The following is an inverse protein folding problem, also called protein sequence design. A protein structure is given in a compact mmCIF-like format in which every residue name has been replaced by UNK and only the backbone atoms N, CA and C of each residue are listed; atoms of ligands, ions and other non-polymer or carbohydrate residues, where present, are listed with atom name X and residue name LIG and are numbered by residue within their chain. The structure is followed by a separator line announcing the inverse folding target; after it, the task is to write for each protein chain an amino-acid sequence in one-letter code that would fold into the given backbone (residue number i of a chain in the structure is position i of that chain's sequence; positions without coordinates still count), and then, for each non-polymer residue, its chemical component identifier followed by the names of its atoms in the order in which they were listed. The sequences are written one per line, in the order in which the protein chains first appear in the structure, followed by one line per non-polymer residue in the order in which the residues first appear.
data_IF_426232759912
#
_entry.id   IF_426232759912
#
_cell.length_a   1.000
_cell.length_b   1.000
_cell.length_c   1.000
_cell.angle_alpha   90.00
_cell.angle_beta   90.00
_cell.angle_gamma   90.00
#
_symmetry.space_group_name_H-M   'P 1'
#
loop_
_entity.id
_entity.type
_entity.pdbx_description
1 polymer ?
#
# COMPACT_ATOMS: atom_id res chain seq x y z
N UNK A 1 21.45 16.06 4.78
CA UNK A 1 22.00 15.85 6.15
C UNK A 1 23.26 16.24 6.71
N UNK A 2 23.21 15.77 8.13
CA UNK A 2 24.07 16.26 8.85
C UNK A 2 25.59 15.79 8.15
N UNK A 3 25.37 14.79 7.48
CA UNK A 3 26.58 14.08 7.22
C UNK A 3 26.96 13.99 5.63
N UNK A 4 25.97 15.34 4.41
CA UNK A 4 26.43 14.27 3.59
C UNK A 4 25.30 14.67 2.83
N UNK A 5 25.21 14.79 1.85
CA UNK A 5 24.02 14.46 0.69
C UNK A 5 22.87 13.36 0.73
N UNK A 6 21.02 13.94 0.67
CA UNK A 6 20.75 12.46 0.67
C UNK A 6 20.68 11.64 -0.66
N UNK A 7 20.89 10.49 -0.48
CA UNK A 7 20.46 9.20 -1.33
C UNK A 7 19.06 8.48 -1.38
N UNK A 8 18.11 9.63 -0.54
CA UNK A 8 16.66 8.41 -0.62
C UNK A 8 16.19 8.43 -1.91
N UNK A 9 15.07 7.66 -1.48
CA UNK A 9 14.56 6.86 -2.93
C UNK A 9 13.67 8.47 -3.22
N UNK A 10 13.47 8.80 -2.54
CA UNK A 10 12.45 10.24 -2.62
C UNK A 10 13.07 11.22 -3.60
N UNK A 11 14.65 11.41 -2.98
CA UNK A 11 15.26 12.60 -3.50
C UNK A 11 15.84 11.89 -4.47
N UNK A 12 16.28 11.05 -4.80
CA UNK A 12 16.66 10.48 -6.18
C UNK A 12 15.45 10.36 -7.54
N UNK A 13 14.24 10.16 -6.78
CA UNK A 13 12.87 10.16 -7.60
C UNK A 13 12.44 11.59 -8.26
N UNK A 14 13.04 13.00 -7.60
CA UNK A 14 12.94 14.30 -7.90
C UNK A 14 14.37 14.37 -9.04
N UNK A 15 15.12 14.02 -8.88
CA UNK A 15 15.89 14.10 -9.97
C UNK A 15 16.45 13.16 -11.20
N UNK A 16 15.60 12.25 -11.35
CA UNK A 16 15.30 11.59 -12.50
C UNK A 16 15.21 11.75 -14.01
N UNK A 17 15.30 13.08 -14.09
CA UNK A 17 15.37 14.10 -15.10
C UNK A 17 16.81 14.39 -15.23
N UNK A 18 17.56 14.55 -14.32
CA UNK A 18 18.74 15.28 -14.08
C UNK A 18 19.80 14.23 -15.03
N UNK A 19 19.75 12.64 -14.77
CA UNK A 19 20.78 12.06 -15.21
C UNK A 19 20.55 10.51 -15.12
N UNK A 20 20.71 9.55 -16.35
CA UNK A 20 20.15 8.42 -16.50
C UNK A 20 20.56 7.44 -15.33
N UNK A 21 21.64 7.63 -14.85
CA UNK A 21 22.19 7.11 -14.03
C UNK A 21 21.25 6.60 -12.56
N UNK A 22 20.45 7.82 -12.54
CA UNK A 22 19.47 7.79 -10.91
C UNK A 22 18.47 6.77 -11.34
N UNK A 23 17.59 6.28 -12.63
CA UNK A 23 16.85 5.05 -13.02
C UNK A 23 17.80 3.44 -12.36
N UNK A 24 19.12 3.85 -13.30
CA UNK A 24 19.84 2.48 -12.68
C UNK A 24 19.65 2.43 -10.83
N UNK A 25 20.40 3.25 -10.40
CA UNK A 25 20.23 3.12 -9.25
C UNK A 25 19.05 2.68 -7.93
N UNK A 26 17.88 3.49 -8.85
CA UNK A 26 17.22 2.84 -7.96
C UNK A 26 16.42 1.72 -8.49
N UNK A 27 16.54 1.27 -10.01
CA UNK A 27 16.32 -0.34 -10.34
C UNK A 27 16.99 -1.53 -9.16
N UNK A 28 18.45 -0.61 -9.69
CA UNK A 28 19.18 -1.52 -8.43
C UNK A 28 19.16 -2.02 -6.88
N UNK A 29 18.78 -0.85 -6.75
CA UNK A 29 18.34 -0.86 -5.11
C UNK A 29 17.08 -2.27 -4.83
N UNK A 30 16.15 -1.49 -5.82
CA UNK A 30 14.21 -2.21 -5.88
C UNK A 30 14.92 -3.47 -5.93
N UNK A 31 16.10 -4.16 -7.13
CA UNK A 31 16.37 -5.33 -7.03
C UNK A 31 17.01 -5.89 -5.82
N UNK A 32 18.10 -5.57 -6.06
CA UNK A 32 18.84 -5.60 -4.42
C UNK A 32 17.66 -6.33 -3.33
N UNK A 33 17.17 -5.47 -2.73
CA UNK A 33 15.88 -5.42 -1.97
C UNK A 33 15.04 -6.92 -1.96
N UNK A 34 14.49 -7.18 -3.18
CA UNK A 34 14.10 -8.55 -3.40
C UNK A 34 14.75 -9.70 -3.40
N UNK A 35 16.23 -9.27 -3.87
CA UNK A 35 16.91 -10.41 -3.98
C UNK A 35 17.06 -11.00 -2.16
N UNK A 36 17.94 -9.79 -1.90
CA UNK A 36 18.40 -10.18 -0.19
C UNK A 36 17.45 -10.28 0.47
N UNK A 37 16.06 -9.79 0.66
CA UNK A 37 14.97 -9.96 1.75
C UNK A 37 14.45 -11.42 0.81
N UNK A 38 14.00 -11.56 -0.06
CA UNK A 38 13.01 -12.90 -0.71
C UNK A 38 13.61 -13.93 -0.92
N UNK A 39 15.06 -13.76 -1.70
CA UNK A 39 15.72 -14.87 -1.97
C UNK A 39 16.87 -15.78 -1.29
N UNK A 40 17.78 -14.59 -0.79
CA UNK A 40 18.65 -15.01 0.37
C UNK A 40 18.16 -15.28 1.65
N UNK A 41 17.12 -14.00 2.02
CA UNK A 41 16.83 -14.08 3.96
C UNK A 41 15.63 -15.42 3.46
N UNK A 42 14.93 -15.93 2.41
CA UNK A 42 13.52 -16.63 3.15
C UNK A 42 14.49 -18.09 2.94
N UNK A 43 15.20 -18.31 1.53
CA UNK A 43 15.85 -19.72 1.39
C UNK A 43 16.49 -20.68 2.39
N UNK A 44 17.13 -19.84 3.28
CA UNK A 44 17.82 -20.59 4.81
C UNK A 44 16.39 -20.57 5.82
N UNK A 45 15.32 -20.05 5.46
CA UNK A 45 14.76 -20.71 6.90
C UNK A 45 13.21 -21.77 6.24
N UNK A 46 13.91 -22.75 4.74
CA UNK A 46 13.15 -23.78 4.76
C UNK A 46 13.35 -24.48 5.41
N UNK A 47 12.67 -25.22 6.22
CA UNK A 47 12.80 -26.59 7.27
C UNK A 47 12.34 -27.36 6.33
N UNK A 48 13.99 -28.24 6.48
CA UNK A 48 14.24 -29.17 5.21
C UNK A 48 13.07 -30.55 5.25
N UNK A 49 13.09 -31.04 6.50
CA UNK A 49 12.32 -32.13 6.57
C UNK A 49 10.36 -31.45 6.21
N UNK A 50 9.93 -30.77 6.42
CA UNK A 50 8.74 -30.13 5.91
C UNK A 50 8.37 -29.16 4.21
N UNK A 51 9.86 -28.68 3.63
CA UNK A 51 9.89 -27.58 2.92
C UNK A 51 9.23 -26.27 2.73
N UNK A 52 8.93 -26.25 4.08
CA UNK A 52 7.85 -25.12 4.99
C UNK A 52 8.89 -23.96 5.45
N UNK A 53 8.29 -22.52 5.39
CA UNK A 53 8.49 -21.33 5.67
C UNK A 53 7.37 -21.15 7.05
N UNK A 54 8.04 -21.08 8.48
CA UNK A 54 7.13 -20.54 9.39
C UNK A 54 7.44 -19.42 10.03
N UNK A 55 6.66 -18.98 9.96
CA UNK A 55 6.84 -16.72 10.81
C UNK A 55 6.17 -17.11 11.99
N UNK A 56 6.17 -16.21 12.94
CA UNK A 56 5.57 -16.00 14.32
C UNK A 56 4.77 -14.98 14.05
N UNK A 57 3.24 -15.26 14.66
CA UNK A 57 2.17 -13.89 14.29
C UNK A 57 2.31 -13.62 15.51
N UNK A 58 2.82 -12.25 15.97
CA UNK A 58 2.32 -11.36 17.21
C UNK A 58 1.16 -10.56 17.24
N UNK A 59 0.40 -10.94 17.93
CA UNK A 59 -0.87 -10.46 18.52
C UNK A 59 -0.95 -9.03 19.33
N UNK A 60 0.11 -8.67 20.15
CA UNK A 60 0.05 -7.85 21.52
C UNK A 60 1.66 -6.25 20.85
N UNK A 61 1.66 -6.64 19.30
CA UNK A 61 3.20 -5.86 19.43
C UNK A 61 2.60 -4.45 18.67
N UNK A 62 1.62 -4.46 17.69
CA UNK A 62 1.13 -3.05 17.13
C UNK A 62 0.00 -2.27 18.69
N UNK A 63 -0.23 -1.23 18.26
CA UNK A 63 -1.02 -0.09 18.88
C UNK A 63 -2.05 -0.29 18.05
N UNK A 64 -2.34 -0.69 17.18
CA UNK A 64 -3.75 -1.08 16.53
C UNK A 64 -4.87 -2.23 16.65
N UNK A 65 -3.96 -3.32 17.18
CA UNK A 65 -4.41 -4.37 17.43
C UNK A 65 -4.65 -5.28 16.48
N UNK A 66 -3.73 -5.20 15.15
CA UNK A 66 -3.42 -5.55 14.54
C UNK A 66 -1.94 -6.87 14.55
N UNK A 67 -2.42 -8.10 13.59
CA UNK A 67 -1.25 -8.94 14.08
C UNK A 67 -0.06 -8.08 12.90
N UNK A 68 1.20 -8.55 13.80
CA UNK A 68 2.68 -8.51 12.67
C UNK A 68 3.35 -9.75 12.41
N UNK A 69 3.66 -9.81 11.90
CA UNK A 69 4.68 -11.43 11.54
C UNK A 69 5.81 -10.98 11.16
N UNK A 70 6.83 -12.08 12.08
CA UNK A 70 7.89 -11.72 12.53
C UNK A 70 9.08 -13.18 12.02
N UNK A 71 10.45 -13.11 11.95
CA UNK A 71 11.24 -14.16 12.25
C UNK A 71 10.95 -15.77 10.89
N UNK A 72 10.52 -15.06 9.67
CA UNK A 72 10.66 -13.46 8.56
C UNK A 72 9.06 -13.23 8.63
N UNK A 73 9.03 -11.85 7.99
CA UNK A 73 8.03 -11.22 8.18
C UNK A 73 7.44 -11.42 6.73
N UNK A 74 5.97 -11.96 6.75
CA UNK A 74 5.73 -12.77 5.26
C UNK A 74 4.42 -11.41 5.25
N UNK A 75 4.31 -10.80 6.06
CA UNK A 75 3.02 -9.34 5.29
C UNK A 75 3.21 -8.86 4.30
N UNK A 76 4.55 -8.52 4.26
CA UNK A 76 5.37 -7.62 3.43
C UNK A 76 6.18 -8.37 1.82
N UNK A 77 5.61 -9.64 1.91
CA UNK A 77 5.52 -9.94 0.31
C UNK A 77 4.95 -8.95 -0.66
N UNK A 78 5.93 -8.66 -1.51
CA UNK A 78 5.33 -7.64 -2.88
C UNK A 78 4.57 -7.79 -3.38
N UNK A 79 3.53 -7.30 -4.35
CA UNK A 79 2.77 -7.54 -4.93
C UNK A 79 2.24 -6.34 -6.26
N UNK A 80 2.77 -5.11 -6.13
CA UNK A 80 2.34 -4.14 -7.04
C UNK A 80 3.56 -4.18 -8.00
N UNK A 81 4.49 -4.76 -8.20
CA UNK A 81 5.36 -4.75 -9.23
C UNK A 81 5.65 -6.50 -10.20
N UNK A 82 6.09 -6.27 -10.96
CA UNK A 82 5.86 -7.62 -11.61
C UNK A 82 6.93 -8.79 -11.24
N UNK A 83 7.84 -7.80 -11.03
CA UNK A 83 9.38 -9.16 -9.96
C UNK A 83 8.62 -9.39 -8.88
N UNK A 84 7.65 -8.58 -7.97
CA UNK A 84 7.39 -9.17 -6.91
C UNK A 84 6.28 -9.25 -6.93
N UNK A 85 5.20 -9.99 -8.14
CA UNK A 85 4.16 -10.80 -8.06
C UNK A 85 4.98 -12.48 -8.69
N UNK A 86 6.02 -12.33 -8.98
CA UNK A 86 6.80 -13.68 -9.31
C UNK A 86 7.55 -14.23 -8.17
N UNK A 87 7.96 -13.28 -7.28
CA UNK A 87 8.29 -13.58 -5.87
C UNK A 87 7.26 -14.25 -5.03
N UNK A 88 6.01 -13.60 -5.26
CA UNK A 88 4.72 -13.70 -4.62
C UNK A 88 4.16 -15.54 -4.92
N UNK A 89 4.53 -15.57 -6.63
CA UNK A 89 4.01 -17.16 -7.00
C UNK A 89 5.30 -18.40 -6.93
N UNK A 90 6.15 -17.56 -6.31
CA UNK A 90 6.78 -18.81 -5.35
C UNK A 90 6.00 -19.76 -3.94
N UNK A 91 5.07 -18.87 -3.23
CA UNK A 91 4.26 -19.67 -2.21
C UNK A 91 3.04 -20.30 -3.15
N UNK A 92 3.58 -21.56 -2.61
CA UNK A 92 2.61 -22.45 -3.54
C UNK A 92 1.84 -23.07 -1.80
N UNK A 93 0.93 -24.12 -2.50
CA UNK A 93 0.00 -24.72 -1.69
C UNK A 93 0.91 -25.93 -0.70
N UNK A 94 0.76 -26.11 0.45
CA UNK A 94 1.20 -26.96 1.06
C UNK A 94 1.02 -28.14 0.23
N UNK A 95 1.61 -29.88 0.86
CA UNK A 95 1.51 -31.08 0.13
C UNK A 95 -0.08 -31.66 0.62
N UNK A 96 -0.43 -32.20 -0.04
CA UNK A 96 -2.31 -32.38 -0.08
C UNK A 96 -3.25 -31.41 0.29
N UNK A 97 -2.68 -30.25 -0.73
CA UNK A 97 -3.83 -29.00 -0.70
C UNK A 97 -3.78 -28.62 -2.43
N UNK A 98 -4.41 -28.41 -3.07
CA UNK A 98 -4.46 -27.61 -4.31
C UNK A 98 -4.33 -26.08 -4.56
N UNK A 99 -4.84 -25.96 -3.60
CA UNK A 99 -5.55 -23.76 -3.71
C UNK A 99 -4.95 -23.28 -2.48
N UNK A 100 -4.27 -21.84 -2.22
CA UNK A 100 -4.28 -21.25 -1.02
C UNK A 100 -5.47 -20.14 -1.24
N UNK A 101 -6.81 -20.24 -0.88
CA UNK A 101 -7.65 -19.07 -0.54
C UNK A 101 -7.37 -17.94 -0.11
N UNK A 102 -7.25 -16.91 -0.60
CA UNK A 102 -7.69 -15.55 0.22
C UNK A 102 -9.02 -15.40 -0.20
N UNK A 103 -9.20 -14.80 1.19
CA UNK A 103 -10.74 -13.66 1.86
C UNK A 103 -10.11 -12.38 2.17
N UNK A 104 -10.79 -11.08 1.58
CA UNK A 104 -10.43 -10.21 2.58
C UNK A 104 -12.12 -9.01 2.44
N UNK A 105 -11.99 -8.61 3.24
CA UNK A 105 -13.28 -7.43 3.82
C UNK A 105 -12.84 -6.14 2.92
N UNK A 106 -14.16 -6.03 2.09
CA UNK A 106 -14.14 -4.88 0.93
C UNK A 106 -13.82 -3.54 1.76
N UNK A 107 -13.05 -2.66 2.06
CA UNK A 107 -13.19 -1.23 2.37
C UNK A 107 -13.59 -1.74 3.76
N UNK A 108 -14.04 -2.25 4.66
CA UNK A 108 -13.77 -2.82 6.33
C UNK A 108 -14.35 -1.07 6.77
N UNK A 109 -12.47 -0.66 6.70
CA UNK A 109 -12.49 0.61 7.58
C UNK A 109 -13.39 1.33 7.16
N UNK A 110 -13.60 2.04 5.94
CA UNK A 110 -14.67 2.95 5.70
C UNK A 110 -15.90 2.35 6.02
N UNK A 111 -16.31 1.51 5.72
CA UNK A 111 -17.52 0.99 6.21
C UNK A 111 -17.87 0.95 7.38
N UNK A 112 -16.81 1.06 8.30
CA UNK A 112 -16.46 1.04 9.75
C UNK A 112 -16.87 2.50 10.83
N UNK A 113 -15.90 3.25 9.63
CA UNK A 113 -16.21 5.09 9.78
C UNK A 113 -17.68 5.52 9.52
N UNK A 114 -18.39 4.91 8.28
CA UNK A 114 -19.56 5.34 7.90
C UNK A 114 -20.75 5.12 8.96
N UNK A 115 -20.38 3.17 10.01
CA UNK A 115 -20.69 3.05 10.70
C UNK A 115 -21.06 4.17 11.36
N UNK A 116 -19.74 4.65 12.49
CA UNK A 116 -19.45 5.04 13.15
C UNK A 116 -20.03 6.86 13.43
N UNK A 117 -19.60 7.52 12.09
CA UNK A 117 -19.54 8.77 11.91
C UNK A 117 -20.95 9.20 11.88
N UNK A 118 -22.20 8.17 11.56
CA UNK A 118 -23.16 8.07 10.62
C UNK A 118 -23.58 9.22 9.73
N UNK A 119 -22.48 9.12 9.10
CA UNK A 119 -22.66 10.00 7.40
C UNK A 119 -23.25 9.43 6.29
N UNK A 120 -24.66 10.46 6.23
CA UNK A 120 -24.99 9.89 5.30
C UNK A 120 -25.35 9.35 3.75
N UNK A 121 -24.02 10.00 3.45
CA UNK A 121 -23.58 10.45 2.09
C UNK A 121 -22.66 8.89 1.78
N UNK A 122 -21.56 8.69 3.26
CA UNK A 122 -20.84 7.30 3.23
C UNK A 122 -21.82 6.16 3.15
N UNK A 123 -22.59 5.88 4.06
CA UNK A 123 -23.79 5.31 4.34
C UNK A 123 -24.62 5.11 2.68
N UNK A 124 -25.37 5.87 2.36
CA UNK A 124 -26.21 5.54 0.96
C UNK A 124 -25.38 5.08 -0.56
N UNK A 125 -23.70 5.72 -0.15
CA UNK A 125 -22.89 5.06 -1.00
C UNK A 125 -22.54 3.30 -1.07
N UNK A 126 -22.62 3.09 0.24
CA UNK A 126 -22.32 1.61 0.66
C UNK A 126 -23.46 1.18 0.46
N UNK A 127 -24.74 1.60 0.82
CA UNK A 127 -25.82 0.53 0.42
C UNK A 127 -26.34 0.58 -1.65
N UNK A 128 -25.85 1.05 -1.70
CA UNK A 128 -25.80 1.19 -3.25
C UNK A 128 -24.83 0.69 -4.27
N UNK A 129 -24.15 0.08 -3.31
CA UNK A 129 -22.78 -1.14 -3.84
C UNK A 129 -21.80 0.04 -4.82
N UNK A 130 -21.61 1.03 -4.25
CA UNK A 130 -21.03 2.60 -5.10
C UNK A 130 -19.37 2.36 -4.06
N UNK A 131 -18.37 2.23 -4.90
CA UNK A 131 -16.99 2.34 -4.63
C UNK A 131 -16.58 3.79 -4.28
N UNK A 132 -17.25 4.02 -3.11
CA UNK A 132 -16.82 5.19 -2.19
C UNK A 132 -15.01 6.12 -2.75
N UNK A 133 -14.06 4.84 -3.15
CA UNK A 133 -13.37 6.41 -3.82
C UNK A 133 -13.29 6.83 -4.66
N UNK A 134 -13.99 5.98 -5.58
CA UNK A 134 -14.98 6.62 -7.28
C UNK A 134 -15.26 7.84 -7.14
N UNK A 135 -16.27 7.43 -5.87
CA UNK A 135 -17.49 8.62 -5.48
C UNK A 135 -16.66 9.51 -5.12
N UNK A 136 -15.72 9.77 -3.95
CA UNK A 136 -14.74 10.63 -3.64
C UNK A 136 -13.88 11.35 -5.07
N UNK A 137 -13.02 10.79 -5.50
CA UNK A 137 -12.69 10.81 -6.71
C UNK A 137 -13.45 11.93 -7.58
N UNK A 138 -14.67 11.29 -8.16
CA UNK A 138 -15.85 12.76 -8.46
C UNK A 138 -15.90 13.79 -7.91
N UNK A 139 -16.38 14.00 -6.71
CA UNK A 139 -16.31 14.73 -5.62
C UNK A 139 -15.31 15.63 -6.02
N UNK A 140 -13.54 15.31 -5.25
CA UNK A 140 -12.43 15.90 -5.00
C UNK A 140 -12.08 16.43 -7.00
N UNK A 141 -12.15 15.83 -7.78
CA UNK A 141 -11.98 16.49 -8.92
C UNK A 141 -12.78 17.01 -10.29
N UNK A 142 -14.38 17.07 -9.50
CA UNK A 142 -15.39 17.74 -10.04
C UNK A 142 -15.89 16.87 -11.47
N UNK A 143 -15.16 15.02 -11.51
CA UNK A 143 -15.67 14.84 -12.71
C UNK A 143 -16.88 13.52 -12.30
N UNK A 144 -17.74 13.35 -13.47
CA UNK A 144 -18.39 12.49 -13.31
C UNK A 144 -18.18 10.93 -13.00
N UNK A 145 -19.09 10.49 -12.60
CA UNK A 145 -18.50 9.00 -11.83
C UNK A 145 -18.52 7.87 -12.70
N UNK A 146 -18.96 7.85 -13.59
CA UNK A 146 -18.22 7.01 -14.87
C UNK A 146 -17.01 7.09 -15.82
N UNK A 147 -16.54 8.64 -15.81
CA UNK A 147 -15.23 9.07 -16.27
C UNK A 147 -14.46 8.75 -14.84
N UNK A 148 -14.36 8.56 -14.55
CA UNK A 148 -13.08 8.34 -12.94
C UNK A 148 -12.30 7.24 -13.57
N UNK A 149 -11.04 8.04 -13.83
CA UNK A 149 -9.65 7.22 -14.08
C UNK A 149 -9.50 5.96 -12.83
N UNK A 150 -8.85 5.18 -13.36
CA UNK A 150 -7.65 4.21 -12.40
C UNK A 150 -6.93 5.00 -11.40
N UNK A 151 -6.65 5.66 -12.20
CA UNK A 151 -5.54 6.70 -10.88
C UNK A 151 -5.82 8.08 -10.78
N UNK A 152 -7.45 8.26 -10.78
CA UNK A 152 -7.89 9.60 -9.87
C UNK A 152 -8.50 8.57 -8.69
N UNK A 153 -8.89 7.62 -9.18
CA UNK A 153 -9.51 6.43 -8.21
C UNK A 153 -8.48 6.10 -6.68
N UNK A 154 -7.17 6.20 -7.41
CA UNK A 154 -6.28 5.34 -6.54
C UNK A 154 -5.55 7.05 -5.51
N UNK A 155 -5.91 8.05 -6.07
CA UNK A 155 -5.59 9.05 -5.31
C UNK A 155 -6.64 9.67 -4.22
N UNK A 156 -7.92 9.24 -4.78
CA UNK A 156 -9.01 9.50 -4.25
C UNK A 156 -8.85 8.69 -3.08
N UNK A 157 -8.34 7.22 -3.11
CA UNK A 157 -7.84 6.19 -1.66
C UNK A 157 -6.72 6.62 -0.85
N UNK A 158 -5.71 7.43 -1.78
CA UNK A 158 -4.73 8.29 -0.82
C UNK A 158 -5.43 9.40 0.36
N UNK A 159 -6.00 9.96 -0.45
CA UNK A 159 -6.98 10.93 0.17
C UNK A 159 -8.14 10.35 1.30
N UNK A 160 -8.04 9.49 1.69
CA UNK A 160 -9.53 8.66 1.95
C UNK A 160 -8.61 8.04 3.45
N UNK A 161 -7.73 7.13 3.18
CA UNK A 161 -6.83 6.75 4.23
C UNK A 161 -6.42 7.70 4.97
N UNK A 162 -5.49 9.11 3.65
CA UNK A 162 -4.89 10.05 4.26
C UNK A 162 -5.35 10.76 5.54
N UNK A 163 -6.45 10.73 5.37
CA UNK A 163 -7.78 11.63 6.18
C UNK A 163 -8.00 10.65 7.23
N UNK A 164 -8.48 9.76 7.48
CA UNK A 164 -8.68 9.44 8.69
C UNK A 164 -6.91 8.72 9.40
N UNK A 165 -6.37 8.41 8.65
CA UNK A 165 -5.01 8.36 9.68
C UNK A 165 -4.12 9.74 10.19
N UNK A 166 -4.87 10.85 9.60
CA UNK A 166 -4.56 11.85 10.27
C UNK A 166 -3.65 12.43 10.02
N UNK A 167 -3.64 12.41 8.47
CA UNK A 167 -2.26 13.20 7.00
C UNK A 167 -2.53 14.61 7.08
N UNK A 168 -1.16 15.09 7.16
CA UNK A 168 -0.93 16.68 6.99
C UNK A 168 -1.72 17.14 5.80
N UNK A 169 -1.60 18.25 5.51
CA UNK A 169 -2.06 19.19 4.13
C UNK A 169 -0.76 19.10 3.21
N UNK A 170 0.39 19.03 4.30
CA UNK A 170 1.60 19.01 3.44
C UNK A 170 1.90 17.85 2.75
N UNK A 171 1.64 16.16 3.60
CA UNK A 171 1.32 14.29 3.03
C UNK A 171 0.50 14.80 2.04
N UNK A 172 -1.13 15.46 2.22
CA UNK A 172 -1.89 14.88 1.57
C UNK A 172 -1.28 15.93 -0.11
N UNK A 173 -0.82 17.03 -0.26
CA UNK A 173 -0.71 17.51 -1.33
C UNK A 173 0.84 17.55 -1.95
N UNK A 174 1.66 16.45 -1.14
CA UNK A 174 2.44 15.78 -1.58
C UNK A 174 1.92 14.16 -2.76
N UNK A 175 1.07 13.50 -1.86
CA UNK A 175 0.39 12.57 -2.34
C UNK A 175 -0.08 12.54 -3.58
N UNK A 176 -1.12 13.48 -3.63
CA UNK A 176 -2.05 13.53 -4.88
C UNK A 176 -1.43 15.17 -6.03
N UNK A 177 -0.34 15.59 -5.55
CA UNK A 177 0.52 16.09 -6.31
C UNK A 177 -0.37 18.03 -7.01
N UNK A 178 -1.09 18.66 -5.72
CA UNK A 178 -1.63 19.39 -5.15
C UNK A 178 -1.43 20.51 -4.60
N UNK A 179 -1.78 21.82 -4.35
CA UNK A 179 -1.50 22.89 -3.98
C UNK A 179 -1.79 22.54 -2.74
N UNK A 180 -0.92 22.85 -1.36
CA UNK A 180 -0.92 22.96 0.05
C UNK A 180 -2.38 23.56 0.76
N UNK A 181 -2.45 24.14 -0.15
CA UNK A 181 -3.36 25.17 0.43
C UNK A 181 -4.79 24.23 -0.49
N UNK A 182 -5.01 23.76 -1.21
CA UNK A 182 -6.23 22.85 -2.06
C UNK A 182 -5.96 21.59 -1.35
N UNK A 183 -4.71 21.18 -0.29
CA UNK A 183 -5.10 19.71 0.13
C UNK A 183 -5.50 20.31 1.81
N UNK A 184 -5.70 21.33 2.28
CA UNK A 184 -5.97 22.05 3.43
C UNK A 184 -7.82 21.98 3.02
N UNK A 185 -7.81 22.37 2.28
CA UNK A 185 -9.34 22.36 1.61
C UNK A 185 -10.12 21.29 1.72
N UNK A 186 -9.34 20.70 1.23
CA UNK A 186 -10.06 18.68 1.49
C UNK A 186 -10.00 18.15 2.82
N UNK A 187 -9.07 18.76 3.85
CA UNK A 187 -9.16 18.44 5.05
C UNK A 187 -10.25 19.02 6.44
N UNK A 188 -10.43 20.07 5.88
CA UNK A 188 -10.88 20.89 6.54
C UNK A 188 -12.80 20.60 6.48
#
# INVERSE_FOLDING_TARGET
TKTGYSTDSAVLDALRDKHPMIDKILRFRALKKLISTYLDGLEPLIVPETGRIYTHFNQMVTSTGRLSSSDPNLQNIPIRTEQGRKIRSLFVPGEGYDYIVSGDYSQIELRLLAHLSQDPTMIDGFQKGQDIHRRTASEVFGIPLDEVTPEERSHAKAVNFGIIYGISDFGLARNISISRQKAKEYID
#
